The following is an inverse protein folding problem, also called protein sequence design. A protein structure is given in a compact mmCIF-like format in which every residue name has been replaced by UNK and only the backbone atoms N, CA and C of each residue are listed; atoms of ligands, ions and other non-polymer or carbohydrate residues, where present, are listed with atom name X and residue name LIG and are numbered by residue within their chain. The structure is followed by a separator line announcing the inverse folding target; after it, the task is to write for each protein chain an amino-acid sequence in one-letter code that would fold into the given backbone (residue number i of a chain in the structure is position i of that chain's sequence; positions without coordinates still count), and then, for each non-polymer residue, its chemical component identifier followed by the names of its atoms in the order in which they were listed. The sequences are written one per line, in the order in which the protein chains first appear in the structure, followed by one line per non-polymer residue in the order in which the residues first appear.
data_IF_469179199238
#
_entry.id   IF_469179199238
#
_cell.length_a   1.000
_cell.length_b   1.000
_cell.length_c   1.000
_cell.angle_alpha   90.00
_cell.angle_beta   90.00
_cell.angle_gamma   90.00
#
_symmetry.space_group_name_H-M   'P 1'
#
loop_
_entity.id
_entity.type
_entity.pdbx_description
1 polymer ?
#
# COMPACT_ATOMS: atom_id res chain seq x y z
N UNK A 1 9.06 -7.70 16.99
CA UNK A 1 9.20 -8.21 17.73
C UNK A 1 8.77 -7.90 19.29
N UNK A 2 8.10 -8.50 20.03
CA UNK A 2 7.94 -7.71 21.35
C UNK A 2 8.65 -6.96 22.21
N UNK A 3 9.09 -5.85 22.16
CA UNK A 3 10.48 -5.64 22.60
C UNK A 3 10.56 -5.82 24.43
N UNK A 4 9.46 -5.86 24.88
CA UNK A 4 9.37 -5.95 26.38
C UNK A 4 9.05 -7.97 26.88
N UNK A 5 9.11 -8.58 26.04
CA UNK A 5 8.62 -9.40 26.46
C UNK A 5 9.42 -10.49 27.33
N UNK A 6 10.99 -10.02 27.97
CA UNK A 6 11.17 -10.77 29.61
C UNK A 6 10.29 -10.25 30.43
N UNK A 7 9.66 -8.63 30.33
CA UNK A 7 9.22 -8.03 31.56
C UNK A 7 8.02 -9.20 31.85
N UNK A 8 7.21 -9.31 30.56
CA UNK A 8 5.97 -10.15 30.58
C UNK A 8 5.76 -11.27 30.86
N UNK A 9 7.49 -12.39 30.69
CA UNK A 9 7.82 -13.10 31.01
C UNK A 9 8.73 -13.59 32.53
N UNK A 10 8.63 -12.28 33.59
CA UNK A 10 9.27 -12.64 34.72
C UNK A 10 8.85 -13.32 35.30
N UNK A 11 9.49 -13.54 36.72
CA UNK A 11 10.05 -14.91 37.40
C UNK A 11 9.22 -14.72 38.83
N UNK A 12 8.29 -13.83 38.92
CA UNK A 12 7.30 -13.24 39.98
C UNK A 12 5.97 -14.28 39.38
N UNK A 13 5.61 -14.90 38.66
CA UNK A 13 4.80 -15.47 37.93
C UNK A 13 4.58 -16.18 38.63
N UNK A 14 3.25 -16.97 38.85
CA UNK A 14 2.67 -18.07 39.39
C UNK A 14 3.01 -19.50 37.69
N UNK A 15 3.74 -20.25 38.03
CA UNK A 15 3.41 -21.66 37.02
C UNK A 15 2.46 -21.41 35.78
N UNK A 16 1.22 -21.45 36.39
CA UNK A 16 0.06 -21.42 35.37
C UNK A 16 0.25 -20.21 35.09
N UNK A 17 0.24 -19.41 35.07
CA UNK A 17 0.11 -17.57 35.15
C UNK A 17 1.24 -17.41 33.55
N UNK A 18 2.18 -17.76 33.74
CA UNK A 18 3.51 -17.91 33.08
C UNK A 18 3.34 -18.77 31.78
N UNK A 19 2.73 -20.26 32.05
CA UNK A 19 2.23 -20.50 30.87
C UNK A 19 0.98 -20.20 29.92
N UNK A 20 0.20 -19.82 30.59
CA UNK A 20 -0.91 -18.84 29.89
C UNK A 20 -0.20 -17.64 28.74
N UNK A 21 0.59 -16.50 29.70
CA UNK A 21 1.56 -15.87 29.17
C UNK A 21 2.68 -15.99 28.07
N UNK A 22 3.65 -17.14 28.19
CA UNK A 22 4.08 -17.56 27.00
C UNK A 22 3.15 -17.80 26.09
N UNK A 23 2.27 -18.76 26.57
CA UNK A 23 1.34 -19.18 24.98
C UNK A 23 1.17 -18.01 24.58
N UNK A 24 0.19 -16.94 25.36
CA UNK A 24 -0.66 -15.82 24.46
C UNK A 24 0.50 -15.01 23.18
N UNK A 25 2.33 -15.06 24.24
CA UNK A 25 3.15 -13.77 23.48
C UNK A 25 3.53 -15.14 22.17
N UNK A 26 3.49 -16.07 22.60
CA UNK A 26 4.11 -17.21 21.15
C UNK A 26 3.01 -16.80 20.17
N UNK A 27 1.95 -17.04 20.18
CA UNK A 27 0.58 -16.42 19.59
C UNK A 27 1.06 -15.55 18.52
N UNK A 28 1.00 -14.69 19.61
CA UNK A 28 1.17 -13.07 19.00
C UNK A 28 2.60 -12.77 18.38
N UNK A 29 3.68 -13.14 18.75
CA UNK A 29 4.89 -13.44 17.81
C UNK A 29 4.55 -13.42 16.35
N UNK A 30 3.85 -15.18 16.35
CA UNK A 30 3.78 -15.62 15.31
C UNK A 30 2.48 -15.03 13.75
N UNK A 31 1.65 -14.30 15.14
CA UNK A 31 0.30 -13.80 14.33
C UNK A 31 1.44 -12.60 13.22
N UNK A 32 2.12 -11.71 14.40
CA UNK A 32 2.95 -10.50 13.86
C UNK A 32 3.52 -11.41 12.69
N UNK A 33 4.71 -12.43 12.81
CA UNK A 33 5.74 -13.03 11.73
C UNK A 33 4.50 -13.00 10.55
N UNK A 34 3.32 -13.69 10.65
CA UNK A 34 2.76 -13.70 9.61
C UNK A 34 2.15 -12.69 8.70
N UNK A 35 1.88 -11.64 9.50
CA UNK A 35 1.14 -10.28 8.98
C UNK A 35 2.17 -9.25 8.51
N UNK A 36 3.50 -9.78 8.89
CA UNK A 36 4.89 -9.32 7.94
C UNK A 36 4.39 -8.74 6.67
N UNK A 37 4.56 -7.41 5.94
CA UNK A 37 4.41 -7.19 4.66
C UNK A 37 5.02 -8.17 3.47
N UNK A 38 6.01 -9.34 4.14
CA UNK A 38 7.15 -9.96 3.21
C UNK A 38 6.54 -10.96 2.91
N UNK A 39 6.07 -11.92 3.92
CA UNK A 39 5.33 -13.10 4.29
C UNK A 39 3.76 -12.50 3.81
N UNK A 40 3.48 -11.87 3.82
CA UNK A 40 1.76 -11.64 2.83
C UNK A 40 2.23 -11.28 1.66
N UNK A 41 3.04 -10.87 0.93
CA UNK A 41 3.49 -10.86 -0.47
C UNK A 41 3.79 -12.55 -0.52
N UNK A 42 4.53 -13.41 -0.16
CA UNK A 42 5.28 -14.73 -0.22
C UNK A 42 3.86 -15.32 -0.13
N UNK A 43 2.91 -15.91 0.63
CA UNK A 43 1.63 -16.34 1.00
C UNK A 43 0.99 -16.13 0.14
N UNK A 44 0.92 -15.05 -0.45
CA UNK A 44 -0.50 -14.81 -1.93
C UNK A 44 -0.20 -14.26 -2.76
N UNK A 45 0.96 -14.16 -2.97
CA UNK A 45 1.10 -14.05 -4.70
C UNK A 45 2.25 -15.15 -4.89
N UNK A 46 2.01 -15.75 -5.87
CA UNK A 46 3.14 -16.57 -6.56
C UNK A 46 3.37 -16.01 -7.98
N UNK A 47 4.32 -17.16 -8.65
CA UNK A 47 4.84 -17.01 -10.21
C UNK A 47 4.99 -18.49 -10.22
N UNK A 48 3.98 -19.07 -11.38
CA UNK A 48 4.04 -20.24 -12.36
C UNK A 48 4.39 -20.19 -13.71
N UNK A 49 5.85 -20.61 -13.70
CA UNK A 49 5.84 -20.26 -15.23
C UNK A 49 5.71 -18.68 -16.07
N UNK A 50 4.62 -18.92 -16.32
CA UNK A 50 4.35 -17.07 -16.77
C UNK A 50 2.94 -16.98 -16.09
N UNK A 51 2.52 -17.49 -15.30
CA UNK A 51 1.44 -17.27 -14.85
C UNK A 51 1.85 -16.25 -13.55
N UNK A 52 1.21 -14.96 -12.83
CA UNK A 52 0.85 -14.30 -11.46
C UNK A 52 -0.33 -15.02 -11.22
N UNK A 53 -0.22 -15.33 -9.91
CA UNK A 53 -1.01 -15.95 -9.51
C UNK A 53 -1.55 -14.86 -7.77
N UNK A 54 -2.35 -14.24 -7.69
CA UNK A 54 -2.51 -13.41 -6.61
C UNK A 54 -4.11 -13.80 -5.79
N UNK A 55 -3.88 -14.32 -4.47
CA UNK A 55 -4.91 -15.30 -3.96
C UNK A 55 -5.00 -16.21 -5.52
N UNK A 56 -6.99 -15.80 -5.80
CA UNK A 56 -7.75 -16.49 -6.43
C UNK A 56 -8.21 -16.21 -7.16
N UNK A 57 -7.06 -14.93 -8.05
CA UNK A 57 -7.19 -14.59 -9.09
C UNK A 57 -5.41 -14.87 -9.96
N UNK A 58 -5.83 -15.15 -11.39
CA UNK A 58 -4.94 -15.66 -12.26
C UNK A 58 -4.57 -14.82 -13.26
N UNK A 59 -3.06 -14.07 -14.17
CA UNK A 59 -2.82 -13.81 -14.85
C UNK A 59 -1.83 -14.12 -15.66
N UNK A 60 -1.91 -14.00 -17.02
CA UNK A 60 -1.27 -14.65 -18.03
C UNK A 60 -0.19 -13.11 -18.45
N UNK A 61 1.25 -13.49 -17.86
CA UNK A 61 2.06 -12.55 -17.86
C UNK A 61 2.84 -12.89 -19.44
N UNK A 62 2.21 -13.49 -20.12
CA UNK A 62 3.06 -13.59 -21.82
C UNK A 62 1.87 -12.62 -22.47
N UNK A 63 0.74 -12.23 -22.02
CA UNK A 63 -0.09 -11.48 -22.52
C UNK A 63 -0.11 -10.10 -22.56
N UNK A 64 0.70 -10.05 -21.03
CA UNK A 64 1.36 -8.69 -20.62
C UNK A 64 2.31 -7.73 -21.45
N UNK A 65 2.14 -6.63 -21.47
CA UNK A 65 2.99 -5.80 -22.80
C UNK A 65 3.73 -5.35 -21.25
N UNK A 66 3.44 -4.72 -20.15
CA UNK A 66 4.19 -3.60 -19.32
C UNK A 66 3.45 -4.07 -18.26
N UNK A 67 4.25 -4.28 -17.23
CA UNK A 67 3.87 -3.90 -15.73
C UNK A 67 3.70 -2.48 -14.65
N UNK A 68 2.79 -1.66 -14.66
CA UNK A 68 2.89 -0.67 -13.18
C UNK A 68 2.67 -0.96 -12.40
N UNK A 69 3.81 -0.58 -11.34
CA UNK A 69 3.70 -0.38 -9.77
C UNK A 69 3.24 0.82 -9.18
N UNK A 70 2.52 0.80 -8.85
CA UNK A 70 1.32 2.04 -7.84
C UNK A 70 1.02 1.90 -6.72
N UNK A 71 0.98 3.00 -6.21
CA UNK A 71 0.35 2.68 -4.31
C UNK A 71 1.18 3.52 -3.38
N UNK A 72 0.39 3.55 -2.45
CA UNK A 72 0.92 4.03 -0.93
C UNK A 72 0.45 4.09 0.21
N UNK A 73 1.33 4.17 1.21
CA UNK A 73 1.08 3.05 2.52
C UNK A 73 2.34 3.43 3.32
N UNK A 74 1.72 2.62 4.59
CA UNK A 74 2.91 2.75 5.74
C UNK A 74 3.67 1.08 5.37
N UNK A 75 2.75 0.34 5.03
CA UNK A 75 3.59 -0.92 4.53
C UNK A 75 3.89 -1.14 3.30
N UNK A 76 3.75 0.11 2.16
CA UNK A 76 3.48 -0.28 0.64
C UNK A 76 5.25 -0.46 0.16
N UNK A 77 6.19 -0.15 0.70
CA UNK A 77 7.62 -0.19 0.26
C UNK A 77 8.16 -1.18 1.04
N UNK A 78 7.67 -1.95 2.03
CA UNK A 78 8.21 -3.13 2.25
C UNK A 78 7.18 -4.41 0.83
N UNK A 79 6.24 -4.41 1.16
CA UNK A 79 5.43 -5.67 -0.17
C UNK A 79 6.02 -4.70 -1.39
N UNK A 80 6.63 -4.01 -1.47
CA UNK A 80 6.61 -3.97 -3.31
C UNK A 80 7.91 -4.26 -3.44
N UNK A 81 8.89 -3.92 -2.46
CA UNK A 81 10.07 -5.05 -2.35
C UNK A 81 10.15 -6.17 -2.62
N UNK A 82 9.75 -6.73 -1.49
CA UNK A 82 9.17 -8.62 -1.66
C UNK A 82 8.50 -8.86 -3.39
N UNK A 83 7.30 -8.42 -3.63
CA UNK A 83 6.69 -8.45 -5.10
C UNK A 83 7.99 -8.36 -5.59
N UNK A 84 9.01 -7.44 -6.18
CA UNK A 84 9.80 -6.76 -7.23
C UNK A 84 11.01 -8.11 -7.09
N UNK A 85 11.21 -8.43 -5.60
CA UNK A 85 12.53 -9.19 -5.62
C UNK A 85 11.84 -10.73 -6.06
N UNK A 86 10.54 -11.43 -5.40
CA UNK A 86 10.09 -12.48 -5.78
C UNK A 86 9.35 -12.94 -6.99
N UNK A 87 8.75 -11.79 -7.51
CA UNK A 87 8.14 -11.76 -9.01
C UNK A 87 8.77 -11.09 -10.15
N UNK A 88 9.09 -9.56 -9.78
CA UNK A 88 9.40 -8.92 -10.94
C UNK A 88 10.86 -9.44 -11.67
N UNK A 89 11.73 -9.55 -10.52
CA UNK A 89 12.85 -9.44 -11.11
C UNK A 89 12.75 -11.46 -11.95
N UNK A 90 11.96 -11.79 -11.95
CA UNK A 90 12.00 -13.59 -12.30
C UNK A 90 11.28 -13.57 -13.56
N UNK A 91 11.07 -12.23 -14.36
CA UNK A 91 10.07 -12.47 -15.05
C UNK A 91 10.77 -11.40 -16.64
N UNK A 92 10.43 -11.29 -17.65
CA UNK A 92 10.74 -10.78 -18.78
C UNK A 92 10.26 -9.25 -19.11
N UNK A 93 9.16 -9.38 -18.67
CA UNK A 93 8.01 -8.09 -18.69
C UNK A 93 8.92 -6.82 -18.58
N UNK A 94 8.78 -5.61 -19.37
CA UNK A 94 9.20 -4.24 -18.63
C UNK A 94 8.18 -3.84 -17.74
N UNK A 95 9.24 -3.31 -16.82
CA UNK A 95 7.97 -2.46 -15.63
C UNK A 95 8.51 -1.84 -14.90
N UNK A 96 7.89 -0.21 -14.23
CA UNK A 96 8.13 0.63 -14.02
C UNK A 96 7.01 1.04 -12.53
N UNK A 97 7.41 1.88 -12.24
CA UNK A 97 6.64 2.23 -11.03
C UNK A 97 6.68 3.30 -10.06
N UNK A 98 5.79 3.92 -9.35
CA UNK A 98 5.58 4.97 -8.27
C UNK A 98 5.24 5.03 -6.87
N UNK A 99 5.46 4.97 -5.88
CA UNK A 99 4.58 4.44 -4.76
C UNK A 99 4.85 6.36 -3.56
N UNK A 100 3.93 5.91 -2.86
CA UNK A 100 4.15 7.01 -1.91
C UNK A 100 4.25 6.37 -0.45
N UNK A 101 5.32 7.01 0.09
CA UNK A 101 5.41 6.52 1.64
C UNK A 101 5.91 7.55 2.72
N UNK A 102 5.59 7.64 3.61
CA UNK A 102 5.81 8.38 4.92
C UNK A 102 7.34 8.72 4.89
N UNK A 103 7.60 10.09 5.06
CA UNK A 103 8.94 10.54 5.31
C UNK A 103 9.59 10.23 6.19
N UNK A 104 9.42 9.48 7.29
CA UNK A 104 10.28 8.71 8.36
C UNK A 104 10.56 7.33 7.98
N UNK A 105 10.09 7.06 6.78
CA UNK A 105 10.79 5.61 6.35
C UNK A 105 11.92 5.79 5.42
N UNK A 106 13.10 4.87 5.66
CA UNK A 106 14.00 5.15 4.79
C UNK A 106 14.12 3.99 3.85
N UNK A 107 14.41 3.94 3.10
CA UNK A 107 14.10 2.90 1.27
C UNK A 107 15.51 2.38 1.22
N UNK A 108 16.50 3.17 1.06
CA UNK A 108 18.40 2.75 1.12
C UNK A 108 18.31 1.38 1.32
N UNK A 109 17.05 0.80 2.57
CA UNK A 109 17.92 -0.17 2.85
C UNK A 109 17.27 -1.78 2.26
N UNK A 110 16.10 -1.36 1.65
CA UNK A 110 15.45 -2.38 0.50
C UNK A 110 15.70 -2.93 -0.36
N UNK A 111 16.82 -2.50 -0.67
CA UNK A 111 17.15 -2.80 -2.61
C UNK A 111 16.28 -2.77 -3.63
N UNK A 112 15.20 -1.99 -3.16
CA UNK A 112 14.32 -1.79 -4.81
C UNK A 112 15.24 -1.09 -5.79
N UNK A 113 14.65 -1.66 -6.88
CA UNK A 113 15.27 -1.45 -8.20
C UNK A 113 14.84 0.61 -8.63
N UNK A 114 15.93 0.94 -9.51
CA UNK A 114 15.47 2.20 -9.81
C UNK A 114 14.00 2.62 -10.19
N UNK A 115 13.56 1.42 -10.84
CA UNK A 115 12.47 1.62 -11.98
C UNK A 115 11.88 1.46 -11.45
N UNK A 116 11.55 2.01 -10.08
CA UNK A 116 10.36 1.78 -9.13
C UNK A 116 10.77 3.24 -8.40
N UNK A 117 10.07 4.08 -8.67
CA UNK A 117 10.27 5.23 -7.83
C UNK A 117 9.74 5.49 -6.43
N UNK A 118 10.48 5.80 -5.23
CA UNK A 118 9.68 6.43 -3.95
C UNK A 118 9.68 7.61 -3.99
N UNK A 119 8.48 8.09 -3.44
CA UNK A 119 8.11 9.54 -3.33
C UNK A 119 7.60 9.22 -1.91
N UNK A 120 8.13 10.35 -1.22
CA UNK A 120 8.06 10.85 0.32
C UNK A 120 7.26 11.82 0.76
N UNK A 121 6.11 11.72 1.55
CA UNK A 121 4.86 12.34 1.73
C UNK A 121 4.40 12.18 3.18
N UNK A 122 3.63 13.55 3.63
CA UNK A 122 3.68 13.52 4.99
C UNK A 122 2.29 12.56 5.60
N UNK A 123 2.32 11.97 6.69
CA UNK A 123 1.38 11.16 7.35
C UNK A 123 1.34 11.60 8.59
N UNK A 124 0.45 11.90 9.88
CA UNK A 124 -1.24 11.76 9.05
C UNK A 124 -1.69 12.77 8.47
N UNK A 125 -1.34 13.97 8.30
CA UNK A 125 -1.84 14.54 7.70
C UNK A 125 -1.04 15.01 6.15
N UNK A 126 -2.18 15.21 5.08
CA UNK A 126 -1.31 15.31 3.21
C UNK A 126 -0.83 16.00 3.24
N UNK A 127 0.07 16.04 2.22
CA UNK A 127 0.91 17.26 2.00
C UNK A 127 1.04 17.23 0.56
N UNK A 128 1.30 18.33 -0.12
CA UNK A 128 1.67 18.76 -1.33
C UNK A 128 2.72 17.60 -2.04
N UNK A 129 3.57 16.93 -1.28
CA UNK A 129 4.54 15.98 -1.70
C UNK A 129 3.67 14.48 -2.23
N UNK A 130 2.17 14.29 -0.98
CA UNK A 130 1.64 12.95 -1.58
C UNK A 130 0.90 13.30 -2.58
N UNK A 131 0.36 14.79 -3.15
CA UNK A 131 -0.46 15.07 -4.21
C UNK A 131 0.68 14.94 -5.80
N UNK A 132 1.46 15.19 -5.52
CA UNK A 132 2.63 14.96 -6.45
C UNK A 132 2.69 13.69 -6.73
N UNK A 133 2.56 12.84 -6.10
CA UNK A 133 2.97 11.32 -6.58
C UNK A 133 1.80 11.06 -7.04
N UNK A 134 0.89 10.91 -6.53
CA UNK A 134 -0.65 11.02 -6.91
C UNK A 134 -0.64 11.28 -8.27
N UNK A 135 -0.23 12.81 -8.97
CA UNK A 135 -0.35 12.69 -9.95
C UNK A 135 0.87 12.19 -10.78
N UNK A 136 1.52 11.93 -10.50
CA UNK A 136 2.73 11.35 -11.24
C UNK A 136 2.57 10.03 -11.74
N UNK A 137 1.62 9.33 -10.19
CA UNK A 137 0.69 7.44 -10.12
C UNK A 137 0.05 7.89 -11.53
N UNK A 138 -1.14 8.86 -11.30
CA UNK A 138 -2.05 8.87 -12.76
C UNK A 138 -1.48 8.91 -13.72
N UNK A 139 -0.35 10.20 -14.42
CA UNK A 139 0.25 10.31 -15.43
C UNK A 139 0.48 9.13 -15.97
N UNK A 140 1.27 8.24 -15.53
CA UNK A 140 2.28 6.94 -15.65
C UNK A 140 0.92 5.80 -16.40
N UNK A 141 -0.20 5.55 -15.34
CA UNK A 141 -0.72 4.73 -15.52
C UNK A 141 -2.55 5.11 -16.85
N UNK A 142 -2.55 6.19 -16.86
CA UNK A 142 -3.14 7.05 -17.88
C UNK A 142 -2.82 6.71 -19.69
N UNK A 143 -1.62 6.35 -19.07
CA UNK A 143 -0.70 6.27 -20.54
C UNK A 143 -0.54 4.66 -20.90
N UNK A 144 -1.13 4.01 -19.93
CA UNK A 144 -0.88 2.34 -20.34
C UNK A 144 -1.90 2.29 -21.69
N UNK A 145 -2.13 0.94 -21.83
CA UNK A 145 -2.30 0.43 -22.84
C UNK A 145 -3.20 -1.29 -22.36
N UNK A 146 -4.15 -1.66 -23.21
CA UNK A 146 -5.02 -2.66 -23.21
C UNK A 146 -4.56 -4.11 -22.36
N UNK A 147 -3.24 -4.31 -22.51
CA UNK A 147 -2.52 -5.43 -22.45
C UNK A 147 -1.72 -5.14 -21.26
N UNK A 148 -1.27 -3.90 -20.73
CA UNK A 148 -0.68 -3.61 -19.97
C UNK A 148 -1.21 -3.76 -18.79
N UNK A 149 -0.25 -4.38 -17.43
CA UNK A 149 -0.80 -4.79 -16.07
C UNK A 149 -0.68 -3.46 -15.28
N UNK A 150 -1.29 -3.47 -14.40
CA UNK A 150 -1.31 -2.32 -12.98
C UNK A 150 -1.94 -2.70 -11.54
N UNK A 151 -0.58 -2.72 -11.15
CA UNK A 151 -0.57 -3.23 -9.81
C UNK A 151 -0.67 -2.30 -8.84
N UNK A 152 -1.60 -2.28 -7.76
CA UNK A 152 -1.83 -1.06 -6.77
C UNK A 152 -1.32 -1.92 -5.32
N UNK A 153 -0.24 -1.43 -4.74
CA UNK A 153 0.02 -1.79 -3.16
C UNK A 153 -0.09 -0.45 -1.92
N UNK A 154 -1.92 -1.08 -1.73
CA UNK A 154 -2.46 -0.18 -0.87
C UNK A 154 -2.02 -0.62 0.55
N UNK A 155 -1.45 0.10 1.67
CA UNK A 155 -1.75 -0.09 3.01
C UNK A 155 -2.08 1.04 4.22
N UNK A 156 -2.18 0.64 5.08
CA UNK A 156 -2.64 1.74 6.40
C UNK A 156 -1.71 3.29 5.89
N UNK A 157 -2.41 4.34 5.88
CA UNK A 157 -2.22 5.36 6.05
C UNK A 157 -2.51 5.74 4.71
N UNK A 158 -2.90 5.04 3.78
CA UNK A 158 -3.05 5.39 2.34
C UNK A 158 -4.19 7.17 2.23
N UNK A 159 -4.98 7.04 3.08
CA UNK A 159 -6.12 8.55 3.30
C UNK A 159 -4.89 9.44 3.42
N UNK A 160 -3.76 9.45 3.74
CA UNK A 160 -3.17 10.78 3.69
C UNK A 160 -1.89 10.46 2.90
N UNK A 161 -1.44 9.47 2.31
CA UNK A 161 -0.58 9.38 1.38
C UNK A 161 -0.65 9.52 0.08
N UNK A 162 -1.69 8.70 -0.62
CA UNK A 162 -2.47 9.44 -1.87
C UNK A 162 -3.58 10.38 -1.64
N UNK A 163 -2.79 11.81 -1.66
CA UNK A 163 -4.26 12.32 -1.51
C UNK A 163 -4.07 12.86 -3.05
N UNK A 164 -5.37 12.98 -3.60
CA UNK A 164 -5.71 14.06 -4.94
C UNK A 164 -7.46 14.92 -4.40
N UNK A 165 -7.38 15.68 -4.32
CA UNK A 165 -8.83 16.70 -4.71
C UNK A 165 -9.04 16.45 -6.27
N UNK A 166 -10.05 17.00 -5.55
CA UNK A 166 -10.61 16.57 -7.50
C UNK A 166 -10.62 18.27 -7.58
N UNK A 167 -10.89 18.48 -9.22
CA UNK A 167 -10.57 19.99 -9.67
C UNK A 167 -11.23 21.01 -9.13
N UNK A 168 -11.11 22.01 -8.50
CA UNK A 168 -11.49 23.21 -7.75
C UNK A 168 -11.40 23.23 -6.34
N UNK A 169 -11.01 22.17 -6.09
CA UNK A 169 -10.85 21.46 -4.24
C UNK A 169 -9.78 21.21 -4.08
N UNK A 170 -8.84 22.71 -3.27
CA UNK A 170 -7.44 22.58 -2.48
C UNK A 170 -6.95 21.97 -1.81
N UNK A 171 -5.95 21.13 -1.79
CA UNK A 171 -5.39 20.39 -0.60
C UNK A 171 -5.44 20.88 0.99
N UNK A 172 -5.92 22.61 1.17
CA UNK A 172 -6.37 23.01 1.88
C UNK A 172 -7.90 23.05 2.37
N UNK A 173 -8.66 23.00 1.63
CA UNK A 173 -10.26 22.67 1.90
C UNK A 173 -10.16 20.82 1.99
N UNK A 174 -9.19 20.26 1.45
CA UNK A 174 -10.16 18.93 1.71
C UNK A 174 -9.41 18.46 3.32
N UNK A 175 -8.21 19.23 3.78
CA UNK A 175 -8.05 19.34 5.15
C UNK A 175 -9.01 19.90 6.37
N UNK A 176 -9.33 20.77 5.79
CA UNK A 176 -10.49 21.92 6.19
C UNK A 176 -11.77 20.74 6.20
N UNK A 177 -12.31 20.12 5.79
CA UNK A 177 -13.28 19.13 5.85
C UNK A 177 -13.06 18.04 6.72
N UNK A 178 -11.85 17.81 6.50
CA UNK A 178 -11.54 16.06 7.00
C UNK A 178 -11.50 17.07 8.60
N UNK A 179 -10.81 17.74 9.17
CA UNK A 179 -10.99 18.58 10.76
C UNK A 179 -12.31 18.61 10.98
N UNK A 180 -13.31 19.08 10.11
CA UNK A 180 -14.20 19.84 10.85
C UNK A 180 -15.12 18.14 10.94
N UNK A 181 -15.60 16.99 9.92
CA UNK A 181 -15.60 15.91 10.23
C UNK A 181 -15.28 15.49 11.45
N UNK A 182 -14.05 15.32 11.62
CA UNK A 182 -13.54 14.33 13.02
C UNK A 182 -14.13 15.57 14.32
N UNK A 183 -14.26 16.59 14.32
CA UNK A 183 -14.48 17.67 15.53
C UNK A 183 -16.20 17.17 15.59
N UNK A 184 -16.72 17.17 14.60
CA UNK A 184 -18.71 16.72 14.21
C UNK A 184 -19.12 15.64 14.95
N UNK A 185 -18.19 14.45 15.25
CA UNK A 185 -18.19 13.33 15.98
C UNK A 185 -18.67 12.05 14.60
N UNK A 186 -18.46 12.63 13.28
CA UNK A 186 -18.97 11.73 12.50
C UNK A 186 -18.23 10.43 12.34
N UNK A 187 -18.58 9.39 12.36
CA UNK A 187 -18.00 8.10 12.13
C UNK A 187 -17.27 8.06 10.94
N UNK A 188 -16.65 6.96 10.79
CA UNK A 188 -15.58 6.74 9.75
C UNK A 188 -16.12 5.92 8.49
N UNK A 189 -17.50 6.12 8.74
CA UNK A 189 -18.24 5.50 7.13
C UNK A 189 -18.50 7.01 6.53
N UNK A 190 -18.71 7.74 7.24
CA UNK A 190 -19.37 8.78 7.01
C UNK A 190 -18.33 9.72 6.40
N UNK A 191 -17.03 9.83 6.92
CA UNK A 191 -16.16 10.94 6.84
C UNK A 191 -15.45 9.95 5.69
N UNK A 192 -15.44 8.46 5.27
CA UNK A 192 -14.73 8.15 4.11
C UNK A 192 -16.17 8.30 2.71
N UNK A 193 -17.22 8.26 3.14
CA UNK A 193 -18.51 8.92 2.31
C UNK A 193 -18.21 9.90 1.46
N UNK A 194 -17.83 11.30 2.42
CA UNK A 194 -17.86 12.53 1.90
C UNK A 194 -16.09 11.89 1.27
N UNK A 195 -15.30 12.31 1.92
CA UNK A 195 -13.77 12.05 1.28
C UNK A 195 -13.64 11.50 -0.11
N UNK A 196 -14.33 10.46 -0.34
CA UNK A 196 -14.62 9.27 -1.97
C UNK A 196 -14.62 10.73 -2.80
N UNK A 197 -16.47 11.46 -2.33
CA UNK A 197 -16.47 12.44 -3.60
C UNK A 197 -15.21 13.80 -3.60
N UNK A 198 -14.73 14.37 -3.16
CA UNK A 198 -13.63 14.69 -3.08
C UNK A 198 -12.14 14.49 -3.14
N UNK A 199 -12.60 13.41 -4.01
CA UNK A 199 -10.79 12.67 -4.36
C UNK A 199 -11.38 12.45 -5.47
N UNK A 200 -10.12 12.89 -6.71
CA UNK A 200 -9.88 12.41 -7.73
C UNK A 200 -9.13 11.00 -8.32
N UNK A 201 -8.94 9.85 -6.85
CA UNK A 201 -8.13 9.30 -7.32
C UNK A 201 -8.80 7.92 -5.99
N UNK A 202 -9.62 8.51 -5.06
CA UNK A 202 -9.80 7.60 -4.24
C UNK A 202 -11.55 7.13 -4.77
N UNK A 203 -12.31 5.72 -4.01
CA UNK A 203 -13.39 6.08 -4.35
C UNK A 203 -13.69 5.18 -6.01
N UNK A 204 -12.96 4.39 -6.17
CA UNK A 204 -13.14 3.89 -7.67
C UNK A 204 -12.44 4.75 -8.89
N UNK A 205 -11.89 6.06 -8.43
CA UNK A 205 -12.02 7.45 -9.53
C UNK A 205 -10.47 6.64 -10.34
N UNK A 206 -9.63 6.13 -9.81
CA UNK A 206 -8.11 5.71 -10.08
C UNK A 206 -8.41 4.78 -11.59
N UNK A 207 -9.72 3.62 -10.97
CA UNK A 207 -9.98 1.89 -11.67
C UNK A 207 -10.42 3.10 -12.60
N UNK A 208 -11.59 3.85 -12.83
CA UNK A 208 -12.40 4.89 -13.97
C UNK A 208 -11.37 5.16 -14.51
N UNK A 209 -10.38 5.51 -14.06
CA UNK A 209 -9.55 6.47 -15.08
C UNK A 209 -8.53 5.48 -16.32
N UNK A 210 -8.24 4.83 -15.44
CA UNK A 210 -6.80 3.58 -15.93
C UNK A 210 -8.51 3.25 -17.23
N UNK A 211 -9.39 2.49 -17.12
CA UNK A 211 -10.86 1.98 -17.98
C UNK A 211 -10.75 3.06 -19.29
N UNK A 212 -10.93 4.33 -18.66
CA UNK A 212 -11.49 5.41 -19.38
C UNK A 212 -10.00 5.64 -20.61
N UNK A 213 -9.21 5.38 -20.23
CA UNK A 213 -7.71 5.49 -21.15
C UNK A 213 -7.10 4.94 -21.75
N UNK A 214 -7.09 3.52 -21.03
CA UNK A 214 -6.34 2.47 -21.51
C UNK A 214 -6.82 1.00 -21.79
N UNK A 215 -8.06 0.75 -21.15
CA UNK A 215 -8.63 -0.39 -20.49
C UNK A 215 -7.48 -1.65 -19.96
N UNK A 216 -6.84 -0.84 -19.31
CA UNK A 216 -5.67 -1.72 -18.63
C UNK A 216 -6.75 -2.19 -17.61
N UNK A 217 -5.51 -3.59 -17.35
CA UNK A 217 -6.17 -4.29 -16.10
C UNK A 217 -5.63 -4.02 -14.69
#
# INVERSE_FOLDING_TARGET
MIKNKTDLLSNDLSKSSFNLRKTAITALEKIIKALRPENLIKNNVRLKSSTLFVQNSSFDLIKVNKIYIIGGGKATLEMVCAFEQNILKNINNPYKGIINIPKNQKDKEYGLSEKIIVNYASHPVPDKNGVKGVKAMLNMVEGAKQNDLIISFISGGGSSLLPLPRESISLKDLKRVNSLLLASGASIHEINAIRKHLSGFKGGNLAKRIHKSSGAT
#
